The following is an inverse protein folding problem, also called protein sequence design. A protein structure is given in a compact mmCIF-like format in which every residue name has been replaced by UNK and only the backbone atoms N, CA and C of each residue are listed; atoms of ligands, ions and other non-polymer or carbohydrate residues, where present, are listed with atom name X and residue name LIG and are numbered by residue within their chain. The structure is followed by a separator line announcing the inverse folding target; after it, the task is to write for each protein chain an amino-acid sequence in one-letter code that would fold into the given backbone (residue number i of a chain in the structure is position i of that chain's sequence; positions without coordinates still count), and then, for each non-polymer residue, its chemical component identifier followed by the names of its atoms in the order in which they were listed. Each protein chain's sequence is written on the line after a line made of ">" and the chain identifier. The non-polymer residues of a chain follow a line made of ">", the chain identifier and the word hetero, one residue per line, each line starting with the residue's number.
data_IF_113980477544
#
_entry.id   IF_113980477544
#
_cell.length_a   1.000
_cell.length_b   1.000
_cell.length_c   1.000
_cell.angle_alpha   90.00
_cell.angle_beta   90.00
_cell.angle_gamma   90.00
#
_symmetry.space_group_name_H-M   'P 1'
#
loop_
_entity.id
_entity.type
_entity.pdbx_description
1 polymer ?
#
# COMPACT_ATOMS: atom_id res chain seq x y z
N UNK A 1 -10.28 1.91 -8.08
CA UNK A 1 -8.48 1.89 -7.20
C UNK A 1 -7.81 2.71 -6.57
N UNK A 2 -7.44 2.80 -5.29
CA UNK A 2 -6.31 3.46 -4.42
C UNK A 2 -5.23 3.84 -4.63
N UNK A 3 -4.59 4.74 -4.99
CA UNK A 3 -3.16 5.10 -5.35
C UNK A 3 -2.94 4.76 -6.63
N UNK A 4 -3.41 5.30 -7.53
CA UNK A 4 -3.57 4.53 -8.74
C UNK A 4 -2.94 5.24 -9.94
N UNK A 5 -2.88 6.71 -9.11
CA UNK A 5 -1.91 7.78 -10.18
C UNK A 5 -0.58 7.71 -9.74
N UNK A 6 0.01 6.88 -8.53
CA UNK A 6 1.07 5.94 -7.97
C UNK A 6 1.86 7.51 -6.94
N UNK A 7 1.30 7.95 -6.61
CA UNK A 7 1.30 9.70 -5.72
C UNK A 7 1.90 9.74 -4.37
N UNK A 8 1.32 8.70 -3.64
CA UNK A 8 1.43 7.84 -2.16
C UNK A 8 2.58 6.90 -1.99
N UNK A 9 3.64 7.32 -1.41
CA UNK A 9 4.56 6.21 -1.09
C UNK A 9 5.03 6.09 0.49
N UNK A 10 4.32 5.89 1.13
CA UNK A 10 4.42 6.10 2.96
C UNK A 10 6.07 5.28 3.13
N UNK A 11 5.62 4.33 2.23
CA UNK A 11 7.10 2.98 2.72
C UNK A 11 7.96 3.25 1.86
N UNK A 12 8.33 4.60 1.07
CA UNK A 12 9.57 4.67 1.01
C UNK A 12 9.21 5.04 -0.79
N UNK A 13 10.66 5.59 -1.24
CA UNK A 13 10.67 5.93 -2.84
C UNK A 13 11.08 4.85 -3.52
N UNK A 14 12.41 4.43 -3.17
CA UNK A 14 13.59 3.30 -3.57
C UNK A 14 12.84 2.00 -2.64
N UNK A 15 12.79 0.97 -3.22
CA UNK A 15 12.93 -0.35 -2.61
C UNK A 15 13.86 -1.48 -3.29
N UNK A 16 14.37 -0.94 -4.16
CA UNK A 16 15.49 -2.02 -4.59
C UNK A 16 14.85 -3.21 -5.06
N UNK A 17 15.92 -3.85 -5.30
CA UNK A 17 15.36 -6.01 -5.15
C UNK A 17 14.98 -6.08 -4.10
N UNK A 18 13.78 -6.22 -4.46
CA UNK A 18 12.73 -7.26 -2.90
C UNK A 18 12.97 -8.47 -3.02
N UNK A 19 13.34 -8.92 -1.30
CA UNK A 19 13.76 -10.09 -0.96
C UNK A 19 12.46 -11.16 -0.67
N UNK A 20 11.21 -10.64 -0.82
CA UNK A 20 10.38 -11.14 -0.59
C UNK A 20 9.15 -10.33 -1.32
N UNK A 21 7.88 -11.02 -1.77
CA UNK A 21 6.55 -10.22 -2.05
C UNK A 21 6.04 -9.29 -0.65
N UNK A 22 5.94 -7.73 -1.49
CA UNK A 22 5.94 -7.16 -0.22
C UNK A 22 5.10 -5.65 -1.09
N UNK A 23 4.19 -5.18 -0.04
CA UNK A 23 3.62 -3.60 -0.49
C UNK A 23 4.92 -3.00 -0.63
N UNK A 24 4.64 -1.85 -1.66
CA UNK A 24 5.65 -1.37 -2.03
C UNK A 24 5.46 0.12 -1.88
N UNK A 25 4.62 0.75 -3.18
CA UNK A 25 3.68 2.18 -2.95
C UNK A 25 2.48 1.80 -2.31
N UNK A 26 2.06 2.16 -1.79
CA UNK A 26 0.98 2.44 -0.96
C UNK A 26 -0.40 1.75 -1.87
N UNK A 27 -0.46 0.66 -1.37
CA UNK A 27 -1.84 -0.31 -1.88
C UNK A 27 -0.97 -1.41 -2.84
N UNK A 28 -0.05 -1.05 -3.84
CA UNK A 28 1.00 -2.03 -4.51
C UNK A 28 1.47 -3.00 -4.14
N UNK A 29 1.33 -4.27 -4.25
CA UNK A 29 2.55 -5.33 -3.65
C UNK A 29 2.84 -5.63 -5.22
N UNK A 30 4.32 -6.26 -5.02
CA UNK A 30 4.96 -6.63 -6.44
C UNK A 30 5.87 -8.09 -5.50
N UNK A 31 5.86 -9.22 -6.40
CA UNK A 31 6.55 -10.24 -6.37
C UNK A 31 8.08 -10.10 -5.79
N UNK A 32 8.51 -10.56 -5.15
CA UNK A 32 10.17 -11.27 -5.17
C UNK A 32 11.00 -11.03 -5.91
N UNK A 33 11.73 -10.61 -5.91
CA UNK A 33 12.81 -10.73 -7.74
C UNK A 33 13.02 -9.20 -8.12
N UNK A 34 11.98 -9.01 -8.53
CA UNK A 34 11.66 -7.30 -8.52
C UNK A 34 12.41 -6.10 -7.96
N UNK A 35 12.93 -5.33 -8.90
CA UNK A 35 13.56 -3.99 -8.32
C UNK A 35 12.48 -3.11 -8.53
N UNK A 36 12.32 -1.88 -7.75
CA UNK A 36 10.96 -1.42 -7.46
C UNK A 36 11.12 -0.03 -6.43
N UNK A 37 10.63 1.40 -7.87
CA UNK A 37 10.69 2.36 -7.24
C UNK A 37 9.62 3.38 -7.79
N UNK A 38 9.32 4.35 -6.83
CA UNK A 38 8.83 5.59 -7.83
C UNK A 38 9.11 6.54 -7.99
N UNK A 39 8.86 6.72 -9.57
CA UNK A 39 9.90 7.46 -10.91
C UNK A 39 9.01 8.58 -10.47
N UNK A 40 9.41 10.05 -11.27
CA UNK A 40 9.10 10.97 -11.63
C UNK A 40 8.26 11.37 -12.86
N UNK A 41 7.63 11.72 -13.11
CA UNK A 41 7.09 12.39 -14.72
C UNK A 41 7.88 13.69 -15.20
N UNK A 42 8.30 13.79 -16.08
CA UNK A 42 8.01 14.81 -16.75
C UNK A 42 6.73 15.85 -16.80
N UNK A 43 7.25 16.96 -17.04
CA UNK A 43 5.83 17.57 -17.24
C UNK A 43 5.72 17.53 -18.60
N UNK A 44 4.26 17.20 -18.77
CA UNK A 44 3.44 16.90 -20.16
C UNK A 44 3.75 15.21 -20.59
N UNK A 45 5.06 14.69 -19.82
CA UNK A 45 5.06 13.50 -20.63
C UNK A 45 3.89 12.07 -21.03
N UNK A 46 2.98 12.71 -20.36
CA UNK A 46 1.34 11.87 -20.91
C UNK A 46 0.75 13.36 -21.85
N UNK A 47 0.92 12.88 -22.83
CA UNK A 47 0.33 13.93 -23.39
C UNK A 47 -0.87 14.35 -23.58
N UNK A 48 -2.01 13.14 -23.31
CA UNK A 48 -3.59 13.82 -23.39
C UNK A 48 -3.98 12.98 -21.40
N UNK A 49 -2.69 13.42 -20.49
CA UNK A 49 -3.57 13.71 -19.27
C UNK A 49 -2.16 14.43 -18.79
N UNK A 50 -2.02 15.88 -18.26
CA UNK A 50 -0.88 16.12 -17.95
C UNK A 50 -0.48 16.38 -16.21
N UNK A 51 -1.79 15.64 -15.58
CA UNK A 51 -2.03 16.17 -14.11
C UNK A 51 -1.30 14.73 -13.66
N UNK A 52 -0.44 13.77 -14.44
CA UNK A 52 0.37 12.88 -13.84
C UNK A 52 1.51 13.11 -13.16
N UNK A 53 2.40 12.81 -11.92
CA UNK A 53 3.41 13.32 -12.04
C UNK A 53 4.17 12.04 -11.30
N UNK A 54 3.94 11.23 -11.28
CA UNK A 54 4.48 9.64 -10.46
C UNK A 54 4.20 8.44 -11.43
N UNK A 55 4.52 7.83 -11.45
CA UNK A 55 4.72 6.15 -12.20
C UNK A 55 5.33 5.26 -10.59
N UNK A 56 4.91 3.88 -10.85
CA UNK A 56 5.68 2.80 -10.75
C UNK A 56 6.74 2.07 -11.54
N UNK A 57 8.05 2.42 -11.09
CA UNK A 57 8.97 2.02 -12.24
C UNK A 57 9.08 0.70 -11.55
N UNK A 58 9.01 -0.47 -12.36
CA UNK A 58 9.66 -2.25 -11.94
C UNK A 58 10.33 -2.35 -12.92
N UNK A 59 11.33 -3.66 -12.77
CA UNK A 59 11.46 -4.28 -13.77
C UNK A 59 11.69 -5.95 -12.89
N UNK A 60 11.06 -6.64 -13.41
CA UNK A 60 10.86 -8.58 -12.48
C UNK A 60 11.47 -9.43 -14.13
N UNK A 61 11.22 -10.64 -13.39
CA UNK A 61 11.37 -11.75 -14.50
C UNK A 61 9.72 -12.05 -14.61
N UNK A 62 9.66 -13.07 -15.70
CA UNK A 62 8.45 -13.64 -16.29
C UNK A 62 7.86 -14.13 -14.80
N UNK A 63 6.80 -14.35 -14.50
CA UNK A 63 6.03 -14.92 -13.40
C UNK A 63 6.23 -14.05 -12.64
N UNK A 64 6.73 -12.65 -12.26
CA UNK A 64 6.39 -11.79 -11.40
C UNK A 64 5.22 -11.11 -11.57
N UNK A 65 4.53 -10.66 -10.83
CA UNK A 65 3.47 -9.89 -10.90
C UNK A 65 3.23 -8.72 -9.76
N UNK A 66 2.78 -7.34 -10.67
CA UNK A 66 2.22 -6.81 -10.27
C UNK A 66 0.78 -6.29 -9.44
N UNK A 67 0.03 -6.11 -8.31
CA UNK A 67 -0.93 -6.39 -7.99
C UNK A 67 -1.60 -5.64 -6.46
N UNK A 68 -2.69 -5.28 -6.99
CA UNK A 68 -3.46 -4.52 -5.85
C UNK A 68 -5.36 -5.06 -5.52
N UNK A 69 -5.62 -4.88 -4.32
CA UNK A 69 -6.74 -5.70 -3.60
C UNK A 69 -7.38 -4.74 -3.10
N UNK A 70 -8.54 -5.15 -3.44
CA UNK A 70 -10.10 -4.27 -3.45
C UNK A 70 -10.87 -5.32 -2.09
N UNK A 71 -11.48 -4.13 -1.31
CA UNK A 71 -11.77 -5.04 0.33
C UNK A 71 -13.30 -5.54 -0.73
N UNK A 72 -13.51 -6.73 0.12
CA UNK A 72 -15.07 -7.37 -0.71
C UNK A 72 -15.28 -7.60 -1.82
N UNK A 73 -14.71 -9.07 -1.96
CA UNK A 73 -15.54 -9.49 -3.10
C UNK A 73 -17.06 -10.01 -3.84
N UNK A 74 -17.75 -9.85 -2.70
CA UNK A 74 -19.18 -9.44 -3.23
C UNK A 74 -19.48 -8.24 -3.59
N UNK A 75 -18.96 -7.19 -3.78
CA UNK A 75 -19.07 -6.20 -4.32
C UNK A 75 -18.75 -5.79 -5.41
N UNK A 76 -17.99 -6.95 -6.27
CA UNK A 76 -17.97 -6.93 -7.78
C UNK A 76 -18.52 -8.34 -8.41
N UNK A 77 -19.24 -8.96 -7.59
CA UNK A 77 -19.85 -10.18 -8.00
C UNK A 77 -21.02 -9.63 -9.58
N UNK A 78 -20.95 -10.71 -10.07
CA UNK A 78 -21.89 -10.59 -11.53
C UNK A 78 -21.28 -9.22 -12.53
N UNK A 79 -20.53 -8.60 -12.38
CA UNK A 79 -20.51 -7.22 -13.02
C UNK A 79 -19.30 -7.32 -14.37
N UNK A 80 -19.68 -6.55 -15.00
CA UNK A 80 -18.30 -6.17 -15.92
C UNK A 80 -17.26 -5.05 -15.71
N UNK A 81 -16.40 -5.33 -15.52
CA UNK A 81 -15.34 -4.52 -15.15
C UNK A 81 -14.38 -4.11 -16.27
N UNK A 82 -14.26 -2.27 -16.07
CA UNK A 82 -13.15 -2.18 -17.28
C UNK A 82 -12.08 -1.45 -16.49
N UNK A 83 -10.58 -1.93 -16.74
CA UNK A 83 -9.50 -1.72 -16.20
C UNK A 83 -8.33 -0.86 -17.34
N UNK A 84 -7.96 0.39 -16.85
CA UNK A 84 -7.85 1.50 -17.74
C UNK A 84 -5.83 1.58 -17.19
N UNK A 85 -4.88 2.06 -17.62
CA UNK A 85 -3.46 2.54 -17.25
C UNK A 85 -2.80 2.85 -17.89
N UNK A 86 -1.92 3.68 -17.79
CA UNK A 86 -0.99 4.19 -18.78
C UNK A 86 0.28 3.31 -18.20
N UNK A 87 1.09 2.99 -19.56
CA UNK A 87 2.11 2.15 -19.39
C UNK A 87 3.38 2.28 -20.71
N UNK A 88 4.39 2.63 -19.75
CA UNK A 88 5.75 2.82 -21.09
C UNK A 88 6.70 1.73 -20.75
N UNK A 89 7.46 1.14 -21.69
CA UNK A 89 8.59 0.65 -21.39
C UNK A 89 9.82 1.09 -21.78
N UNK A 90 11.05 0.84 -20.40
CA UNK A 90 12.54 1.60 -21.15
C UNK A 90 13.08 0.70 -22.57
N UNK A 91 12.31 -0.16 -23.14
CA UNK A 91 12.39 -0.65 -24.47
C UNK A 91 11.25 -0.94 -24.92
N UNK A 92 10.50 -1.60 -26.13
CA UNK A 92 9.90 -1.98 -26.23
C UNK A 92 9.38 -3.50 -25.94
N UNK A 93 8.07 -3.58 -25.47
CA UNK A 93 8.05 -5.12 -24.82
C UNK A 93 6.47 -5.36 -24.87
N UNK A 94 6.04 -6.35 -24.52
CA UNK A 94 4.60 -6.89 -23.81
C UNK A 94 4.45 -6.37 -22.85
N UNK A 95 3.11 -6.43 -22.13
CA UNK A 95 2.36 -6.73 -21.25
C UNK A 95 1.26 -7.79 -20.95
N UNK A 96 1.62 -8.80 -20.54
CA UNK A 96 0.80 -9.79 -20.64
C UNK A 96 0.05 -10.21 -19.17
N UNK A 97 -0.82 -11.08 -19.79
CA UNK A 97 -1.11 -11.62 -18.14
C UNK A 97 -2.35 -10.84 -17.36
N UNK A 98 -3.04 -10.04 -17.84
CA UNK A 98 -4.04 -9.56 -16.41
C UNK A 98 -5.18 -10.24 -16.13
N UNK A 99 -5.09 -10.63 -14.88
CA UNK A 99 -6.32 -11.20 -14.43
C UNK A 99 -6.67 -9.92 -13.36
N UNK A 100 -8.43 -10.69 -13.04
CA UNK A 100 -8.78 -10.60 -11.77
C UNK A 100 -9.16 -11.58 -10.94
N UNK A 101 -8.68 -11.87 -9.55
CA UNK A 101 -8.64 -13.14 -8.34
C UNK A 101 -9.89 -12.49 -7.58
N UNK A 102 -10.87 -13.11 -7.37
CA UNK A 102 -12.13 -13.69 -6.51
C UNK A 102 -11.48 -14.06 -5.99
N UNK A 103 -11.15 -13.92 -4.15
CA UNK A 103 -10.62 -14.22 -2.94
C UNK A 103 -11.72 -14.59 -2.18
N UNK A 104 -11.97 -15.86 -2.00
CA UNK A 104 -13.18 -15.44 -0.89
C UNK A 104 -13.06 -15.72 1.01
N UNK A 105 -11.14 -15.51 0.94
CA UNK A 105 -10.89 -15.25 2.21
C UNK A 105 -10.40 -16.72 3.39
N UNK A 106 -10.37 -16.47 4.15
CA UNK A 106 -10.41 -17.45 5.51
C UNK A 106 -11.91 -18.23 5.42
N UNK A 107 -11.57 -19.08 5.18
CA UNK A 107 -12.84 -19.62 5.98
C UNK A 107 -13.87 -20.30 4.35
N UNK A 108 -13.57 -19.39 3.23
CA UNK A 108 -14.32 -19.12 2.29
C UNK A 108 -14.09 -20.29 1.20
N UNK A 109 -14.35 -19.68 0.29
CA UNK A 109 -14.81 -21.15 -1.29
C UNK A 109 -13.29 -20.75 -1.51
N UNK A 110 -12.89 -21.92 -2.88
CA UNK A 110 -11.73 -21.57 -3.32
C UNK A 110 -11.56 -19.89 -4.32
N UNK A 111 -10.29 -20.10 -4.77
CA UNK A 111 -10.21 -18.51 -5.69
C UNK A 111 -10.90 -18.91 -6.85
N UNK A 112 -11.28 -17.83 -7.39
CA UNK A 112 -11.22 -17.94 -9.10
C UNK A 112 -10.54 -16.87 -9.52
N UNK A 113 -10.12 -17.27 -10.72
CA UNK A 113 -9.23 -16.30 -11.32
C UNK A 113 -10.01 -16.10 -12.65
N UNK A 114 -10.06 -14.66 -13.59
CA UNK A 114 -10.70 -14.47 -14.89
C UNK A 114 -9.67 -13.40 -15.39
N UNK A 115 -9.35 -14.29 -16.61
CA UNK A 115 -8.92 -12.80 -17.35
C UNK A 115 -9.23 -12.03 -17.99
N UNK A 116 -8.59 -10.65 -18.23
CA UNK A 116 -9.29 -9.80 -18.80
C UNK A 116 -9.54 -9.81 -20.47
N UNK A 117 -10.04 -9.48 -21.59
CA UNK A 117 -10.24 -9.30 -23.05
C UNK A 117 -8.98 -9.44 -23.72
N UNK A 118 -7.80 -8.57 -22.95
CA UNK A 118 -7.09 -8.60 -23.84
C UNK A 118 -5.53 -9.19 -23.18
N UNK A 119 -5.29 -9.71 -23.42
CA UNK A 119 -4.30 -10.62 -22.45
C UNK A 119 -2.58 -10.34 -23.18
N UNK A 120 -2.60 -9.11 -24.09
CA UNK A 120 -0.89 -8.90 -24.33
C UNK A 120 -1.45 -7.13 -25.24
N UNK A 121 -0.64 -6.12 -25.08
CA UNK A 121 0.20 -5.26 -24.84
C UNK A 121 1.24 -4.98 -25.16
N UNK A 122 1.46 -4.21 -26.81
CA UNK A 122 2.67 -3.26 -27.12
C UNK A 122 3.18 -2.26 -26.34
N UNK A 123 4.06 -2.43 -25.42
CA UNK A 123 4.15 -1.61 -24.85
C UNK A 123 5.46 -0.89 -25.35
N UNK A 124 5.55 0.26 -25.51
CA UNK A 124 6.47 1.19 -26.36
C UNK A 124 7.02 2.08 -25.11
N UNK A 125 8.33 2.85 -25.85
CA UNK A 125 9.02 4.03 -24.90
C UNK A 125 8.67 4.72 -24.63
N UNK A 126 7.04 5.16 -24.99
CA UNK A 126 6.03 6.57 -24.79
C UNK A 126 5.14 5.88 -23.70
N UNK A 127 4.10 6.45 -23.40
CA UNK A 127 3.29 6.11 -22.38
C UNK A 127 1.96 5.86 -23.32
N UNK A 128 1.24 5.02 -23.31
CA UNK A 128 0.07 4.37 -24.28
C UNK A 128 -1.12 4.30 -22.73
N UNK A 129 -2.23 4.77 -22.94
CA UNK A 129 -2.92 3.94 -22.45
C UNK A 129 -3.72 2.76 -22.65
N UNK A 130 -4.02 2.18 -22.25
CA UNK A 130 -4.35 0.69 -22.42
C UNK A 130 -6.01 0.18 -21.63
N UNK A 131 -6.74 -0.10 -22.10
CA UNK A 131 -7.98 -0.85 -21.63
C UNK A 131 -8.72 -2.20 -21.86
N UNK A 132 -9.03 -2.88 -20.84
CA UNK A 132 -9.86 -4.24 -21.15
C UNK A 132 -10.86 -3.94 -20.24
N UNK A 133 -11.41 -5.22 -20.05
CA UNK A 133 -12.51 -5.76 -19.35
C UNK A 133 -12.56 -7.14 -19.30
N UNK A 134 -13.47 -7.11 -17.86
CA UNK A 134 -13.17 -8.71 -17.48
C UNK A 134 -14.96 -8.43 -16.97
N UNK A 135 -15.68 -9.81 -16.77
CA UNK A 135 -16.95 -10.07 -16.39
C UNK A 135 -16.66 -11.39 -15.43
N UNK A 136 -16.67 -10.71 -14.17
CA UNK A 136 -16.26 -11.66 -12.92
C UNK A 136 -17.43 -12.64 -12.45
N UNK A 137 -17.30 -14.16 -12.57
CA UNK A 137 -18.49 -14.48 -12.34
C UNK A 137 -19.23 -14.17 -10.56
N UNK A 138 -20.29 -15.05 -10.96
CA UNK A 138 -21.20 -14.93 -9.91
C UNK A 138 -21.02 -15.62 -8.34
N UNK A 139 -20.78 -15.13 -7.51
CA UNK A 139 -20.43 -15.44 -5.85
C UNK A 139 -21.92 -16.21 -5.50
N UNK A 140 -22.71 -16.60 -6.02
CA UNK A 140 -23.86 -17.23 -6.06
C UNK A 140 -23.56 -18.55 -5.72
N UNK A 141 -23.25 -19.52 -4.16
CA UNK A 141 -23.37 -20.59 -3.59
C UNK A 141 -22.06 -20.52 -3.32
N UNK A 142 -21.57 -19.67 -3.18
CA UNK A 142 -20.17 -19.68 -2.85
C UNK A 142 -20.03 -19.13 -1.26
N UNK A 143 -19.27 -19.62 -0.68
CA UNK A 143 -18.58 -19.31 1.21
C UNK A 143 -18.29 -17.87 0.87
N UNK A 144 -18.65 -16.98 1.51
CA UNK A 144 -17.74 -15.98 1.99
C UNK A 144 -17.02 -15.80 3.41
N UNK A 145 -15.64 -15.90 3.21
CA UNK A 145 -15.25 -15.86 4.72
C UNK A 145 -14.72 -14.63 5.02
N UNK A 146 -13.34 -14.90 5.97
CA UNK A 146 -12.74 -13.18 6.76
C UNK A 146 -12.44 -12.90 5.63
N UNK A 147 -11.63 -11.39 5.78
CA UNK A 147 -10.55 -10.67 4.81
C UNK A 147 -11.01 -11.34 3.16
N UNK A 148 -11.67 -11.61 2.81
CA UNK A 148 -12.29 -11.71 1.00
C UNK A 148 -11.90 -9.97 0.19
N UNK A 149 -11.10 -10.55 -0.66
CA UNK A 149 -11.04 -9.42 -1.76
C UNK A 149 -11.28 -9.95 -3.17
N UNK A 150 -11.00 -8.72 -4.03
CA UNK A 150 -10.88 -8.91 -5.44
C UNK A 150 -9.43 -8.46 -6.20
N UNK A 151 -8.70 -9.16 -6.40
CA UNK A 151 -7.53 -8.98 -6.70
C UNK A 151 -7.48 -8.63 -8.17
N UNK A 152 -6.68 -7.52 -8.63
CA UNK A 152 -6.11 -7.14 -9.92
C UNK A 152 -4.66 -7.31 -9.89
N UNK A 153 -4.06 -8.08 -10.89
CA UNK A 153 -2.81 -8.54 -10.96
C UNK A 153 -2.06 -8.55 -12.23
N UNK A 154 -1.51 -8.09 -12.58
CA UNK A 154 -0.30 -8.13 -14.05
C UNK A 154 1.14 -8.65 -13.68
N UNK A 155 1.20 -9.51 -14.91
CA UNK A 155 2.55 -9.87 -15.22
C UNK A 155 3.58 -9.09 -15.91
N UNK A 156 4.53 -9.10 -14.99
CA UNK A 156 5.69 -7.70 -15.66
C UNK A 156 6.61 -8.42 -16.64
N UNK A 157 6.78 -7.86 -17.83
CA UNK A 157 7.86 -8.32 -18.72
C UNK A 157 8.93 -8.80 -18.30
N UNK A 158 9.57 -9.94 -18.79
CA UNK A 158 10.89 -10.12 -18.79
C UNK A 158 11.81 -9.13 -18.79
N UNK A 159 12.43 -9.02 -18.01
CA UNK A 159 14.10 -8.25 -17.46
C UNK A 159 13.91 -6.66 -18.33
N UNK A 160 12.69 -6.24 -18.56
CA UNK A 160 12.39 -5.06 -19.25
C UNK A 160 11.92 -4.17 -18.05
N UNK A 161 12.40 -2.49 -17.77
CA UNK A 161 11.82 -1.87 -16.75
C UNK A 161 10.57 -1.32 -17.31
N UNK A 162 9.51 -1.36 -16.61
CA UNK A 162 8.03 -0.85 -17.11
C UNK A 162 7.85 0.64 -16.05
N UNK A 163 7.12 1.27 -17.08
CA UNK A 163 6.51 2.10 -15.60
C UNK A 163 4.98 2.49 -15.86
N UNK A 164 4.54 2.28 -15.13
CA UNK A 164 2.58 2.19 -14.67
C UNK A 164 2.19 3.55 -13.82
N UNK A 165 0.93 4.18 -14.73
CA UNK A 165 0.35 4.80 -13.74
C UNK A 165 -0.97 5.11 -14.26
N UNK A 166 -1.77 5.77 -13.55
CA UNK A 166 -3.29 6.11 -14.15
C UNK A 166 -4.10 5.16 -13.78
N UNK A 167 -3.79 3.72 -13.02
CA UNK A 167 -4.81 2.60 -12.87
C UNK A 167 -6.33 2.94 -12.43
N UNK A 168 -7.09 2.67 -13.42
CA UNK A 168 -8.45 2.42 -12.77
C UNK A 168 -9.23 1.37 -13.16
N UNK A 169 -10.35 1.28 -12.39
CA UNK A 169 -11.18 -0.04 -12.81
C UNK A 169 -12.69 0.63 -11.80
N UNK A 170 -13.65 0.65 -13.18
CA UNK A 170 -14.89 1.27 -12.82
C UNK A 170 -15.52 -0.21 -13.16
N UNK A 171 -16.83 -0.07 -12.90
CA UNK A 171 -18.06 -0.97 -13.54
C UNK A 171 -18.70 -0.13 -15.19
N UNK A 172 -18.58 -1.22 -15.65
CA UNK A 172 -19.62 -1.31 -17.54
C UNK A 172 -20.85 -1.15 -16.97
N UNK A 173 -21.63 0.38 -16.72
CA UNK A 173 -22.64 -0.10 -16.56
C UNK A 173 -23.43 1.10 -17.96
N UNK A 174 -22.71 0.60 -18.78
CA UNK A 174 -23.21 0.92 -20.25
C UNK A 174 -23.07 -0.34 -20.92
N UNK A 175 -22.13 -1.02 -21.05
CA UNK A 175 -22.03 -2.02 -22.34
C UNK A 175 -20.75 -1.96 -22.72
N UNK A 176 -20.48 -0.65 -22.75
CA UNK A 176 -19.21 0.17 -24.05
C UNK A 176 -18.05 -0.32 -23.98
N UNK A 177 -17.66 -1.14 -22.88
CA UNK A 177 -16.06 -1.48 -22.72
C UNK A 177 -15.23 -0.27 -22.94
N UNK A 178 -15.67 0.81 -22.62
CA UNK A 178 -14.75 2.00 -23.04
C UNK A 178 -14.70 3.10 -21.19
N UNK A 179 -13.35 2.81 -20.93
CA UNK A 179 -12.80 3.39 -19.74
C UNK A 179 -13.27 5.06 -19.90
N UNK A 180 -13.62 5.85 -18.64
CA UNK A 180 -13.70 7.41 -18.59
C UNK A 180 -12.11 7.85 -18.34
N UNK A 181 -12.42 8.95 -18.41
CA UNK A 181 -10.84 10.22 -17.91
C UNK A 181 -10.48 9.32 -16.69
N UNK A 182 -9.27 9.64 -16.14
CA UNK A 182 -8.43 8.79 -15.11
C UNK A 182 -9.69 9.83 -14.13
N UNK A 183 -9.88 9.63 -13.13
CA UNK A 183 -10.47 10.10 -11.57
C UNK A 183 -8.89 10.74 -10.86
N UNK A 184 -8.85 11.67 -11.28
CA UNK A 184 -7.29 12.54 -10.04
C UNK A 184 -8.28 12.85 -8.87
N UNK A 185 -7.71 12.48 -7.83
CA UNK A 185 -8.21 12.48 -6.54
C UNK A 185 -6.91 13.79 -5.91
N UNK A 186 -7.01 14.32 -5.11
CA UNK A 186 -6.29 15.62 -4.58
C UNK A 186 -5.21 14.43 -3.59
N UNK A 187 -4.34 15.21 -3.35
CA UNK A 187 -2.74 14.39 -2.67
C UNK A 187 -3.19 14.18 -1.28
N UNK A 188 -4.28 14.77 -0.37
CA UNK A 188 -5.09 14.64 1.18
C UNK A 188 -5.89 13.53 1.07
N UNK A 189 -6.80 13.59 -0.11
CA UNK A 189 -7.71 12.57 -0.21
C UNK A 189 -7.02 11.14 -0.35
N UNK A 190 -6.28 10.75 -1.50
CA UNK A 190 -5.77 9.69 -1.18
C UNK A 190 -4.98 9.11 -0.79
N UNK A 191 -4.30 10.19 0.25
CA UNK A 191 -3.32 9.33 1.80
C UNK A 191 -4.31 9.41 2.43
N UNK A 192 -5.27 9.92 2.88
CA UNK A 192 -6.26 9.21 3.81
C UNK A 192 -6.86 7.83 3.23
N UNK A 193 -7.05 7.55 1.83
CA UNK A 193 -7.37 6.70 1.20
C UNK A 193 -6.52 5.33 2.33
N UNK A 194 -5.17 5.60 1.65
CA UNK A 194 -3.90 5.10 1.83
C UNK A 194 -4.09 4.55 3.08
N UNK A 195 -4.05 5.55 4.19
CA UNK A 195 -3.91 5.29 5.42
C UNK A 195 -4.76 4.75 6.18
N UNK A 196 -5.95 4.31 5.66
CA UNK A 196 -7.12 3.02 6.27
C UNK A 196 -6.13 1.88 6.03
N UNK A 197 -5.38 1.59 5.59
CA UNK A 197 -4.69 0.15 5.11
C UNK A 197 -2.98 0.31 5.87
N UNK A 198 -2.52 1.61 5.51
CA UNK A 198 -0.87 1.84 6.26
C UNK A 198 -1.16 3.19 6.45
N UNK A 199 -0.53 3.27 7.71
CA UNK A 199 -0.36 4.69 8.25
C UNK A 199 1.48 4.18 9.28
N UNK A 200 2.17 5.45 8.16
CA UNK A 200 3.42 5.54 9.18
C UNK A 200 3.52 7.05 9.47
N UNK A 201 4.62 7.22 10.91
CA UNK A 201 4.84 8.28 11.22
C UNK A 201 6.74 8.10 10.92
N UNK A 202 7.34 8.85 10.53
CA UNK A 202 8.48 9.13 10.63
C UNK A 202 9.61 10.21 11.12
N UNK A 203 10.46 10.27 11.00
CA UNK A 203 11.47 11.41 11.74
C UNK A 203 11.36 12.42 10.54
N UNK A 204 11.00 13.71 11.35
CA UNK A 204 10.53 14.97 10.96
C UNK A 204 11.21 15.66 10.72
N UNK A 205 12.56 15.68 11.69
CA UNK A 205 13.88 16.33 11.99
C UNK A 205 13.70 17.37 13.22
N UNK A 206 14.82 17.09 13.99
CA UNK A 206 14.77 17.69 15.21
C UNK A 206 14.23 16.84 16.46
N UNK A 207 14.52 16.91 17.28
CA UNK A 207 14.48 16.33 18.79
C UNK A 207 12.84 16.38 18.39
N UNK A 208 12.14 15.34 19.69
CA UNK A 208 10.74 15.02 18.99
C UNK A 208 9.79 15.60 18.25
N UNK A 209 10.35 14.96 17.01
CA UNK A 209 9.40 15.01 15.64
C UNK A 209 8.66 13.21 16.14
N UNK A 210 7.47 13.63 15.68
CA UNK A 210 6.44 12.03 15.29
C UNK A 210 6.57 11.59 16.92
N UNK A 211 6.45 12.85 17.92
CA UNK A 211 6.33 11.85 19.36
C UNK A 211 4.83 11.49 19.53
N UNK A 212 4.83 10.10 19.80
CA UNK A 212 3.49 9.58 20.78
C UNK A 212 3.54 9.74 21.97
N UNK A 213 2.46 10.49 22.75
CA UNK A 213 2.55 10.90 23.89
C UNK A 213 1.93 9.46 24.92
N UNK A 214 2.42 9.68 26.33
CA UNK A 214 1.96 8.79 27.16
C UNK A 214 2.60 9.07 28.38
N UNK A 215 2.68 8.14 29.23
CA UNK A 215 3.35 8.04 30.34
C UNK A 215 3.86 6.52 30.96
N UNK A 216 4.55 6.87 32.06
CA UNK A 216 4.99 6.06 32.86
C UNK A 216 4.20 4.66 33.74
N UNK A 217 3.83 3.78 33.61
CA UNK A 217 3.02 3.10 33.83
C UNK A 217 3.40 2.41 35.45
N UNK A 218 4.63 1.90 35.19
CA UNK A 218 5.52 1.54 36.79
C UNK A 218 6.78 2.35 36.35
N UNK A 219 8.25 2.52 37.44
CA UNK A 219 9.47 2.69 36.87
C UNK A 219 10.47 2.19 35.67
N UNK A 220 10.10 0.86 35.28
CA UNK A 220 10.59 0.63 34.07
C UNK A 220 9.32 0.41 33.28
N UNK A 221 7.88 0.48 33.20
CA UNK A 221 7.08 0.81 31.52
C UNK A 221 6.18 2.16 31.60
N UNK A 222 6.38 2.21 30.03
CA UNK A 222 5.80 3.01 29.58
C UNK A 222 4.92 2.67 28.68
N UNK A 223 3.31 3.38 28.68
CA UNK A 223 2.99 3.40 27.70
C UNK A 223 2.36 4.95 26.79
N UNK A 224 2.54 5.09 25.73
CA UNK A 224 2.41 5.73 24.58
C UNK A 224 1.54 5.26 23.88
N UNK A 225 0.44 6.50 23.34
CA UNK A 225 -0.86 6.15 22.61
C UNK A 225 -0.77 6.79 21.14
N UNK A 226 -1.27 6.21 20.41
CA UNK A 226 -1.31 6.76 18.46
C UNK A 226 -2.97 6.57 18.65
N UNK A 227 -3.68 7.40 18.21
CA UNK A 227 -4.98 7.98 17.50
C UNK A 227 -4.77 8.01 16.35
N UNK A 228 -5.55 6.92 15.37
CA UNK A 228 -5.27 6.63 13.87
C UNK A 228 -6.00 7.65 13.19
N UNK A 229 -4.88 8.45 12.24
CA UNK A 229 -5.51 9.39 11.33
C UNK A 229 -6.82 8.67 10.82
N UNK A 230 -6.95 8.04 10.45
CA UNK A 230 -8.36 7.62 9.39
C UNK A 230 -8.21 6.17 10.34
N UNK A 231 -9.73 5.68 10.27
CA UNK A 231 -10.28 4.63 10.75
C UNK A 231 -8.96 3.31 9.88
N UNK A 232 -8.79 2.55 10.03
CA UNK A 232 -8.28 1.27 9.69
C UNK A 232 -9.28 0.49 9.33
N UNK A 233 -8.70 -0.35 7.99
CA UNK A 233 -9.19 -1.24 7.16
C UNK A 233 -9.97 -2.49 8.64
N UNK A 234 -8.82 -2.71 9.64
CA UNK A 234 -8.67 -4.20 10.25
C UNK A 234 -8.16 -3.14 11.46
N UNK A 235 -7.63 -4.43 12.67
CA UNK A 235 -6.58 -4.20 13.66
C UNK A 235 -5.23 -4.13 13.02
N UNK A 236 -4.85 -3.32 12.95
CA UNK A 236 -3.26 -3.01 12.57
C UNK A 236 -2.40 -3.91 13.03
N UNK A 237 -1.20 -4.48 12.79
CA UNK A 237 0.03 -4.60 12.96
C UNK A 237 0.82 -3.70 13.22
N UNK A 238 1.73 -3.29 13.84
CA UNK A 238 2.86 -2.74 14.26
C UNK A 238 4.33 -2.54 13.72
N UNK A 239 4.85 -2.12 13.09
CA UNK A 239 6.05 -2.04 12.54
C UNK A 239 6.96 -1.03 12.83
N UNK A 240 8.46 -0.93 12.77
CA UNK A 240 9.12 -0.18 13.43
C UNK A 240 10.86 -0.50 12.19
N UNK A 241 11.26 0.89 12.66
CA UNK A 241 13.00 0.66 12.30
C UNK A 241 13.99 0.23 13.46
N UNK A 242 14.62 0.29 13.52
CA UNK A 242 15.73 0.14 15.00
C UNK A 242 15.49 0.57 15.62
N UNK A 243 15.20 -0.07 17.22
CA UNK A 243 14.70 0.74 18.59
C UNK A 243 16.05 1.66 19.10
N UNK A 244 17.02 1.74 18.48
CA UNK A 244 18.17 2.87 18.48
C UNK A 244 17.79 3.64 17.61
N UNK A 245 16.42 3.69 16.58
CA UNK A 245 16.26 4.95 16.16
C UNK A 245 14.79 5.84 16.68
N UNK A 246 14.63 5.19 18.11
CA UNK A 246 13.52 6.16 19.00
C UNK A 246 14.31 6.26 20.49
N UNK A 247 14.04 7.18 20.88
CA UNK A 247 13.98 7.57 22.37
C UNK A 247 12.92 7.80 23.08
N UNK A 248 12.76 7.92 24.47
CA UNK A 248 11.74 8.10 25.29
C UNK A 248 12.50 9.47 26.40
N UNK A 249 11.24 10.37 25.50
CA UNK A 249 11.63 11.64 26.50
C UNK A 249 10.65 12.35 27.40
N UNK A 250 11.27 13.31 28.27
CA UNK A 250 12.32 13.84 27.85
C UNK A 250 13.78 13.60 28.71
N UNK A 251 13.60 12.39 28.87
CA UNK A 251 15.50 12.01 29.49
C UNK A 251 15.92 11.27 28.47
N UNK A 252 15.68 11.37 27.15
CA UNK A 252 16.53 10.70 26.31
C UNK A 252 16.75 9.25 26.46
N UNK A 253 16.15 8.43 26.70
CA UNK A 253 15.80 6.99 27.58
C UNK A 253 16.01 6.16 26.05
N UNK A 254 16.66 5.60 26.21
CA UNK A 254 16.82 4.33 25.05
C UNK A 254 15.02 3.37 25.36
N UNK A 255 14.85 2.86 23.94
CA UNK A 255 13.85 2.02 24.11
C UNK A 255 13.99 0.78 23.69
N UNK A 256 14.06 -0.46 24.71
CA UNK A 256 14.67 -1.21 24.71
C UNK A 256 13.85 -2.45 24.05
N UNK A 257 12.59 -2.39 24.18
CA UNK A 257 11.53 -2.80 23.47
C UNK A 257 10.19 -2.05 22.82
N UNK A 258 9.86 -2.63 22.02
CA UNK A 258 8.44 -1.72 21.80
C UNK A 258 7.33 -2.44 21.25
N UNK A 259 5.88 -2.82 21.42
CA UNK A 259 4.55 -3.79 21.81
C UNK A 259 3.82 -3.34 21.46
N UNK A 260 2.82 -4.02 21.09
CA UNK A 260 1.27 -3.45 20.16
C UNK A 260 0.85 -4.37 21.79
N UNK A 261 0.34 -3.27 22.37
CA UNK A 261 -0.48 -3.84 23.87
C UNK A 261 -1.65 -3.78 23.71
N UNK A 262 -2.36 -2.87 23.10
CA UNK A 262 -3.92 -3.00 22.83
C UNK A 262 -4.09 -2.35 20.98
N UNK A 263 -4.81 -2.38 20.67
CA UNK A 263 -5.28 -1.71 19.45
C UNK A 263 -6.41 -2.47 18.69
N UNK A 264 -7.27 -1.41 18.21
CA UNK A 264 -8.48 -1.45 17.17
C UNK A 264 -7.91 -0.72 16.03
N UNK A 265 -9.42 -0.76 15.21
CA UNK A 265 -9.29 0.29 13.92
C UNK A 265 -8.83 1.52 14.35
N UNK A 266 -9.17 2.23 15.54
CA UNK A 266 -8.98 3.86 15.83
C UNK A 266 -8.09 4.33 16.61
N UNK A 267 -7.35 3.58 16.98
CA UNK A 267 -6.41 3.43 18.37
C UNK A 267 -5.28 2.24 18.25
N UNK A 268 -4.23 2.74 18.78
CA UNK A 268 -3.35 2.01 19.57
C UNK A 268 -2.27 2.27 20.69
N UNK A 269 -2.46 1.25 21.55
CA UNK A 269 -1.67 1.48 22.79
C UNK A 269 -0.41 0.77 22.29
N UNK A 270 0.83 1.20 22.88
CA UNK A 270 2.02 0.85 22.59
C UNK A 270 2.72 0.68 23.90
N UNK A 271 3.60 -0.03 24.27
CA UNK A 271 3.68 -0.63 25.76
C UNK A 271 5.49 -0.93 25.66
N UNK A 272 6.45 -0.64 26.22
CA UNK A 272 7.95 -0.43 26.53
C UNK A 272 8.04 -0.87 27.79
N UNK A 273 8.96 -1.93 28.01
CA UNK A 273 9.06 -2.53 29.30
C UNK A 273 10.64 -2.40 29.50
N UNK A 274 10.71 -2.51 30.59
CA UNK A 274 12.55 -2.27 31.07
C UNK A 274 13.38 -1.32 30.85
N UNK A 275 12.49 -0.22 30.93
CA UNK A 275 13.37 1.30 30.90
C UNK A 275 13.85 1.36 32.19
N UNK A 276 15.29 1.69 32.15
CA UNK A 276 16.33 2.36 32.90
C UNK A 276 15.94 3.05 33.34
N UNK A 277 14.77 3.69 34.14
CA UNK A 277 15.11 5.09 35.14
C UNK A 277 14.65 4.99 36.50
N UNK A 278 14.75 5.67 37.45
CA UNK A 278 13.98 6.27 38.77
C UNK A 278 12.92 7.03 38.78
N UNK A 279 12.54 7.28 37.42
CA UNK A 279 11.18 8.05 37.18
C UNK A 279 9.93 7.16 38.01
N UNK A 280 9.31 8.38 38.63
CA UNK A 280 7.90 7.55 39.66
C UNK A 280 7.26 7.39 38.88
N UNK A 281 6.52 6.38 39.19
CA UNK A 281 4.94 6.55 38.40
C UNK A 281 3.67 7.24 38.12
N UNK A 282 3.16 7.53 37.13
CA UNK A 282 2.43 8.91 36.53
C UNK A 282 3.11 9.87 35.95
N UNK A 283 4.33 9.51 35.57
CA UNK A 283 4.87 10.97 34.85
C UNK A 283 4.68 10.83 33.52
N UNK A 284 4.24 12.43 32.71
CA UNK A 284 4.65 11.86 31.37
C UNK A 284 5.81 11.52 30.61
N UNK A 285 5.22 11.04 29.58
CA UNK A 285 6.28 10.10 28.52
C UNK A 285 5.85 10.83 26.95
N UNK A 286 7.10 10.44 26.31
CA UNK A 286 7.03 10.83 24.90
C UNK A 286 7.91 10.10 24.32
N UNK A 287 7.46 8.94 23.31
CA UNK A 287 8.31 8.08 22.61
C UNK A 287 8.37 9.22 21.15
N UNK A 288 9.67 9.35 20.86
CA UNK A 288 9.79 10.08 19.57
C UNK A 288 10.96 8.93 18.48
N UNK A 289 11.01 9.66 17.55
CA UNK A 289 11.94 9.08 16.49
C UNK A 289 12.51 10.23 16.33
N UNK A 290 14.42 9.89 16.29
CA UNK A 290 15.20 10.69 16.77
C UNK A 290 16.35 10.60 15.52
N UNK A 291 15.81 9.45 15.02
CA UNK A 291 17.34 9.36 13.74
C UNK A 291 16.19 9.71 12.20
N UNK A 292 17.17 9.93 11.20
CA UNK A 292 16.81 10.00 10.16
C UNK A 292 16.78 8.35 9.38
N UNK A 293 15.43 8.10 8.65
CA UNK A 293 15.26 6.59 8.29
C UNK A 293 14.62 6.20 9.23
N UNK A 294 14.47 6.70 10.80
CA UNK A 294 13.61 6.31 11.78
C UNK A 294 12.20 6.11 11.15
N UNK A 295 11.31 5.05 11.42
CA UNK A 295 9.98 5.21 11.64
C UNK A 295 8.90 4.31 12.47
N UNK A 296 7.36 4.88 12.70
CA UNK A 296 6.91 3.09 13.66
C UNK A 296 5.69 3.34 12.60
N UNK A 297 5.33 2.24 12.51
CA UNK A 297 4.12 2.44 11.57
C UNK A 297 2.93 0.97 11.68
N UNK A 298 1.87 1.10 11.07
CA UNK A 298 0.75 0.32 11.32
C UNK A 298 0.05 -0.08 10.53
N UNK A 299 -0.11 -1.02 10.31
CA UNK A 299 -0.20 -2.36 8.99
C UNK A 299 -1.26 -2.96 9.10
N UNK A 300 -2.85 -2.18 8.49
CA UNK A 300 -3.56 -3.14 8.03
C UNK A 300 -4.28 -3.39 6.25
N UNK A 301 -3.19 -4.28 5.35
CA UNK A 301 -3.69 -4.42 4.52
C UNK A 301 -3.91 -5.79 4.73
N UNK A 302 -4.18 -5.76 2.66
CA UNK A 302 -5.20 -7.28 2.65
C UNK A 302 -4.12 -8.44 2.49
#
# INVERSE_FOLDING_TARGET
>A
IINGAMIISQRGVNFGTLASTAYTLDRWNVDAGATVQQASLAVDEISDDKKFTKAIQMQGASSDYFRTKLEDVSNFSNQTLILSFYVKGASNTTLDNIYARQNFGSGGSSIVDTAFSNLSYSVTTSYTRYTATVTLPSISGKTVGTSSYLEIFMELPDSVTVYITGVQLEVDHTGSGKATDFEHRSFGQELALCQRYYERLDYAGGTMSSGLMGFYNTDTEVFVFNHHRVIKRATPSLEYSALTDLDIEPRDRTVPNLTLFRSDTKFACLRINGVTDDNGKGEAACLTIDQTGGFIAFDAEL
#
